data_IF_551825251606
#
_entry.id   IF_551825251606
#
_cell.length_a   1.000
_cell.length_b   1.000
_cell.length_c   1.000
_cell.angle_alpha   90.00
_cell.angle_beta   90.00
_cell.angle_gamma   90.00
#
_symmetry.space_group_name_H-M   'P 1'
#
loop_
_entity.id
_entity.type
_entity.pdbx_description
1 polymer ?
#
# COMPACT_ATOMS: atom_id res chain seq x y z
N UNK A 1 18.11 3.80 6.90
CA UNK A 1 17.14 2.57 6.39
C UNK A 1 17.06 1.16 6.01
N UNK A 2 16.50 0.61 6.72
CA UNK A 2 16.62 -0.60 6.50
C UNK A 2 15.47 -1.13 5.91
N UNK A 3 15.25 -2.64 5.02
CA UNK A 3 14.66 -3.48 4.76
C UNK A 3 13.97 -4.40 6.10
N UNK A 4 12.35 -4.38 6.66
CA UNK A 4 11.96 -5.09 6.89
C UNK A 4 10.85 -5.61 6.67
N UNK A 5 10.57 -7.52 7.48
CA UNK A 5 9.45 -7.49 6.77
C UNK A 5 8.26 -8.46 7.88
N UNK A 6 7.47 -7.21 8.07
CA UNK A 6 6.44 -7.16 9.49
C UNK A 6 5.27 -6.70 8.62
N UNK A 7 5.44 -5.33 7.80
CA UNK A 7 3.91 -5.01 7.63
C UNK A 7 3.52 -6.26 6.15
N UNK A 8 1.91 -6.40 6.07
CA UNK A 8 1.31 -7.07 4.98
C UNK A 8 0.20 -6.36 4.90
N UNK A 9 -0.84 -6.51 3.27
CA UNK A 9 -2.00 -5.99 3.07
C UNK A 9 -3.13 -7.16 2.99
N UNK A 10 -4.59 -6.83 3.61
CA UNK A 10 -5.48 -7.30 3.84
C UNK A 10 -5.49 -8.29 1.98
N UNK A 11 -5.72 -9.67 2.30
CA UNK A 11 -6.09 -10.09 1.15
C UNK A 11 -7.97 -10.13 0.64
N UNK A 12 -8.09 -9.61 -1.01
CA UNK A 12 -9.53 -9.74 -1.39
C UNK A 12 -9.66 -10.81 -2.16
N UNK A 13 -10.79 -11.28 -2.03
CA UNK A 13 -11.43 -12.31 -2.65
C UNK A 13 -12.54 -11.97 -3.85
N UNK A 14 -12.61 -12.69 -4.38
CA UNK A 14 -13.50 -12.33 -5.83
C UNK A 14 -13.40 -11.37 -6.65
N UNK A 15 -13.98 -11.04 -7.68
CA UNK A 15 -13.58 -10.44 -8.87
C UNK A 15 -12.80 -9.22 -8.75
N UNK A 16 -11.64 -9.13 -9.61
CA UNK A 16 -10.69 -7.72 -9.56
C UNK A 16 -11.38 -6.35 -9.05
N UNK A 17 -12.75 -6.17 -10.11
CA UNK A 17 -13.78 -4.87 -9.90
C UNK A 17 -14.19 -4.85 -8.79
N UNK A 18 -14.27 -5.59 -8.18
CA UNK A 18 -15.45 -5.68 -6.75
C UNK A 18 -13.96 -4.87 -5.86
N UNK A 19 -13.09 -5.15 -6.15
CA UNK A 19 -11.58 -4.84 -5.34
C UNK A 19 -11.80 -3.57 -4.47
N UNK A 20 -12.33 -3.13 -3.13
CA UNK A 20 -12.01 -1.43 -3.04
C UNK A 20 -10.35 -0.88 -3.55
N UNK A 21 -10.24 0.04 -3.53
CA UNK A 21 -9.26 0.74 -4.12
C UNK A 21 -8.27 1.15 -2.64
N UNK A 22 -8.70 0.55 -1.28
CA UNK A 22 -7.46 0.44 -0.45
C UNK A 22 -7.59 -0.49 0.39
N UNK A 23 -6.32 -1.21 0.68
CA UNK A 23 -6.72 -2.73 1.62
C UNK A 23 -6.15 -2.28 2.78
N UNK A 24 -6.66 -2.61 3.89
CA UNK A 24 -6.36 -2.94 5.25
C UNK A 24 -5.05 -3.13 5.57
N UNK A 25 -4.21 -2.87 6.25
CA UNK A 25 -2.66 -3.10 6.62
C UNK A 25 -2.70 -3.97 8.27
N UNK A 26 -2.10 -4.74 8.00
CA UNK A 26 -1.47 -5.91 8.84
C UNK A 26 -0.16 -4.92 9.41
N UNK A 27 0.71 -5.30 10.92
CA UNK A 27 1.16 -5.38 11.69
C UNK A 27 1.77 -6.09 12.24
N UNK A 28 2.61 -6.94 11.69
CA UNK A 28 2.66 -8.99 12.56
C UNK A 28 1.65 -9.17 12.79
N UNK A 29 1.18 -9.35 11.55
CA UNK A 29 -0.13 -9.89 11.42
C UNK A 29 -1.62 -9.88 12.03
N UNK A 30 -1.25 -8.59 12.78
CA UNK A 30 -2.58 -7.91 13.44
C UNK A 30 -2.98 -6.64 12.49
N UNK A 31 -4.43 -6.40 12.27
CA UNK A 31 -4.64 -5.57 11.56
C UNK A 31 -4.47 -4.14 12.09
N UNK A 32 -4.44 -3.12 11.78
CA UNK A 32 -4.49 -1.72 12.35
C UNK A 32 -5.15 -0.92 11.75
N UNK A 33 -5.63 0.00 11.98
CA UNK A 33 -6.35 1.18 11.74
C UNK A 33 -6.54 1.85 10.32
N UNK A 34 -5.97 1.44 9.56
CA UNK A 34 -5.22 2.10 8.29
C UNK A 34 -5.46 1.55 7.12
N UNK A 35 -5.96 2.49 6.05
CA UNK A 35 -6.28 1.63 4.67
C UNK A 35 -4.79 2.25 3.95
N UNK A 36 -4.64 1.58 2.87
CA UNK A 36 -3.92 1.94 1.90
C UNK A 36 -3.92 2.11 0.77
N UNK A 37 -3.03 2.50 -0.29
CA UNK A 37 -3.57 1.97 -2.04
C UNK A 37 -3.17 0.77 -2.07
N UNK A 38 -3.46 0.29 -3.20
CA UNK A 38 -2.27 -1.42 -3.56
C UNK A 38 -3.43 -2.24 -2.95
N UNK A 39 -3.01 -3.65 -3.69
CA UNK A 39 -3.26 -4.81 -3.07
C UNK A 39 -2.12 -5.65 -2.89
N UNK A 40 -0.77 -4.86 -3.57
CA UNK A 40 0.25 -6.28 -3.64
C UNK A 40 1.48 -4.82 -2.55
N UNK A 41 1.91 -5.46 -1.38
CA UNK A 41 3.17 -4.48 -0.82
C UNK A 41 4.48 -5.10 -1.39
N UNK A 42 5.01 -4.37 -2.08
CA UNK A 42 6.24 -4.92 -3.06
C UNK A 42 7.25 -4.20 -1.89
N UNK A 43 7.52 -3.22 -1.58
CA UNK A 43 8.85 -3.03 0.07
C UNK A 43 8.14 -2.19 0.88
N UNK A 44 9.18 -2.49 1.76
CA UNK A 44 8.66 -2.10 3.42
C UNK A 44 10.60 -1.77 3.96
N UNK A 45 10.34 -0.45 4.67
CA UNK A 45 11.74 0.09 4.95
C UNK A 45 11.40 0.46 6.37
N UNK A 46 12.34 0.47 7.48
CA UNK A 46 11.92 1.57 8.53
C UNK A 46 13.04 2.17 7.99
N UNK A 47 13.03 3.24 9.00
CA UNK A 47 13.36 4.62 8.61
C UNK A 47 13.86 5.30 10.21
N UNK A 48 14.37 6.39 10.68
CA UNK A 48 14.56 7.02 11.47
C UNK A 48 13.47 7.57 12.31
N UNK A 49 12.42 8.03 11.19
CA UNK A 49 11.08 8.86 12.02
C UNK A 49 10.08 8.20 11.10
N UNK A 50 9.93 6.82 11.03
CA UNK A 50 8.61 5.92 10.48
C UNK A 50 8.90 5.04 9.62
N UNK A 51 7.99 4.49 8.96
CA UNK A 51 8.17 3.67 7.83
C UNK A 51 7.35 3.97 6.69
N UNK A 52 8.64 3.45 5.46
CA UNK A 52 8.01 3.60 3.71
C UNK A 52 7.49 2.29 3.80
N UNK A 53 6.84 2.25 3.10
CA UNK A 53 5.89 0.91 2.03
C UNK A 53 5.24 1.64 0.40
N UNK A 54 5.75 1.04 0.17
CA UNK A 54 5.65 0.73 -1.49
C UNK A 54 4.52 -0.34 -1.95
N UNK A 55 3.39 0.32 -2.41
CA UNK A 55 2.22 -0.90 -2.85
C UNK A 55 1.90 -0.60 -4.35
N UNK A 56 1.82 -1.80 -5.03
CA UNK A 56 1.03 -2.27 -6.13
C UNK A 56 -0.41 -2.45 -6.14
N UNK A 57 -1.03 -2.13 -7.09
CA UNK A 57 -2.26 -2.63 -7.74
C UNK A 57 -2.34 -3.49 -8.70
N UNK A 58 -1.28 -4.32 -9.17
CA UNK A 58 -0.59 -5.37 -9.91
C UNK A 58 -2.06 -5.63 -10.74
N UNK A 59 -1.90 -4.25 -11.31
CA UNK A 59 -2.92 -4.71 -12.69
C UNK A 59 -2.59 -4.64 -13.57
N UNK A 60 -2.52 -5.44 -14.64
CA UNK A 60 -2.15 -5.64 -16.02
C UNK A 60 -2.75 -4.57 -17.17
N UNK A 61 -3.87 -3.52 -16.82
CA UNK A 61 -3.79 -2.58 -17.83
C UNK A 61 -3.30 -1.17 -17.19
N UNK A 62 -3.74 -1.19 -15.62
CA UNK A 62 -2.81 -0.06 -15.11
C UNK A 62 -1.86 -0.23 -14.12
N UNK A 63 -0.58 0.15 -14.68
CA UNK A 63 0.39 -0.29 -13.16
C UNK A 63 -0.05 1.56 -12.25
N UNK A 64 -0.29 1.17 -10.96
CA UNK A 64 0.01 2.08 -10.42
C UNK A 64 0.29 2.03 -8.83
N UNK A 65 1.77 2.80 -8.13
CA UNK A 65 2.66 2.04 -7.61
C UNK A 65 2.47 3.58 -6.53
N UNK A 66 2.00 3.08 -5.46
CA UNK A 66 2.04 3.94 -4.40
C UNK A 66 3.27 4.15 -3.03
N UNK A 67 3.57 5.43 -2.68
CA UNK A 67 4.59 5.31 -1.91
C UNK A 67 3.90 5.97 -0.39
N UNK A 68 3.60 4.76 0.86
CA UNK A 68 3.25 5.59 1.65
C UNK A 68 4.31 5.35 3.27
N UNK A 69 4.03 7.21 3.43
CA UNK A 69 5.14 7.53 4.48
C UNK A 69 4.11 7.08 5.90
N UNK A 70 4.26 6.25 7.16
CA UNK A 70 4.09 6.41 8.29
C UNK A 70 4.94 6.76 8.81
N UNK A 71 4.52 7.35 10.02
CA UNK A 71 5.10 7.80 11.44
C UNK A 71 5.59 6.44 12.30
N UNK A 72 6.35 6.84 13.34
CA UNK A 72 6.38 5.26 14.38
C UNK A 72 5.78 4.54 15.03
N UNK A 73 4.71 5.84 15.08
CA UNK A 73 3.03 6.18 15.45
C UNK A 73 2.25 5.49 14.96
N UNK A 74 2.39 4.41 13.73
CA UNK A 74 1.22 4.28 13.04
C UNK A 74 0.34 5.23 12.29
N UNK A 75 0.50 6.54 12.01
CA UNK A 75 0.05 7.80 11.50
C UNK A 75 0.50 8.02 10.30
N UNK A 76 -0.71 8.24 9.19
CA UNK A 76 -0.34 8.72 7.33
C UNK A 76 0.28 9.53 7.39
N UNK A 77 1.38 9.98 7.50
CA UNK A 77 2.13 11.05 6.98
C UNK A 77 2.28 11.53 6.03
N UNK A 78 2.63 10.64 4.44
CA UNK A 78 2.44 11.41 3.13
C UNK A 78 2.11 10.51 2.19
N UNK A 79 1.07 10.12 1.38
CA UNK A 79 1.12 9.14 0.23
C UNK A 79 1.29 9.89 -0.71
N UNK A 80 1.64 8.68 -1.97
CA UNK A 80 2.00 9.62 -3.30
C UNK A 80 1.50 8.42 -4.06
N UNK A 81 0.88 8.34 -5.45
CA UNK A 81 1.15 7.13 -6.16
C UNK A 81 1.52 7.91 -7.65
N UNK A 82 2.64 7.45 -8.25
CA UNK A 82 2.57 7.34 -9.57
C UNK A 82 2.20 6.38 -10.14
N UNK A 83 1.72 7.08 -11.59
CA UNK A 83 0.37 6.60 -12.70
C UNK A 83 -0.91 7.38 -12.27
N UNK A 84 -1.70 7.22 -13.13
CA UNK A 84 -3.33 7.50 -12.77
C UNK A 84 -4.15 6.43 -12.99
N UNK A 85 -4.23 5.79 -11.60
CA UNK A 85 -5.49 4.83 -11.66
C UNK A 85 -6.87 5.50 -12.62
N UNK A 86 -6.97 4.62 -14.15
CA UNK A 86 -8.89 4.85 -15.04
C UNK A 86 -7.63 6.23 -16.11
N UNK A 87 -6.65 6.46 -16.14
CA UNK A 87 -6.36 7.53 -17.28
C UNK A 87 -6.12 7.03 -18.74
N UNK A 88 -6.08 5.51 -18.59
CA UNK A 88 -5.97 5.05 -20.09
C UNK A 88 -7.01 5.01 -20.80
N UNK A 89 -8.27 5.65 -20.84
CA UNK A 89 -9.82 5.50 -21.49
C UNK A 89 -9.37 7.75 -22.33
N UNK A 90 -8.34 7.61 -23.32
CA UNK A 90 -8.96 8.95 -24.51
C UNK A 90 -9.69 8.36 -25.69
#
# INVERSE_FOLDING_TARGET
MHTIDRFALEQHEGPYESWPLRSGLLLDGQEIPLRVPGYVLLHQFETQHGYLLITDCDCPFEEATSFILLSNAMRLLACRTLSAPYASFL
#
